data_IF_729148472853
#
_entry.id   IF_729148472853
#
_cell.length_a   1.000
_cell.length_b   1.000
_cell.length_c   1.000
_cell.angle_alpha   90.00
_cell.angle_beta   90.00
_cell.angle_gamma   90.00
#
_symmetry.space_group_name_H-M   'P 1'
#
loop_
_entity.id
_entity.type
_entity.pdbx_description
1 polymer ?
#
# COMPACT_ATOMS: atom_id res chain seq x y z
N UNK A 1 5.95 17.06 -14.60
CA UNK A 1 4.78 16.58 -15.01
C UNK A 1 3.97 16.71 -16.52
N UNK A 2 2.94 15.52 -16.40
CA UNK A 2 2.27 15.53 -17.55
C UNK A 2 1.09 16.14 -17.71
N UNK A 3 0.42 17.21 -18.75
CA UNK A 3 -1.42 17.46 -18.34
C UNK A 3 -1.83 16.23 -19.49
N UNK A 4 -3.38 16.70 -19.63
CA UNK A 4 -4.35 16.11 -20.10
C UNK A 4 -3.96 16.64 -21.60
N UNK A 5 -3.55 17.91 -21.49
CA UNK A 5 -3.20 18.34 -22.62
C UNK A 5 -1.92 18.28 -23.66
N UNK A 6 -0.96 17.02 -22.51
CA UNK A 6 0.17 16.37 -23.41
C UNK A 6 1.09 17.15 -23.24
N UNK A 7 1.00 18.16 -22.30
CA UNK A 7 2.07 19.62 -22.18
C UNK A 7 2.87 19.01 -20.99
N UNK A 8 3.91 18.88 -21.24
CA UNK A 8 5.67 18.34 -19.86
C UNK A 8 5.79 20.00 -19.29
N UNK A 9 5.50 19.81 -18.33
CA UNK A 9 6.11 20.98 -17.40
C UNK A 9 7.27 20.37 -16.62
N UNK A 10 8.17 20.54 -15.83
CA UNK A 10 9.50 20.47 -15.64
C UNK A 10 9.64 21.35 -14.40
N UNK A 11 10.05 20.84 -13.08
CA UNK A 11 10.55 21.96 -11.96
C UNK A 11 11.42 21.57 -10.98
N UNK A 12 12.04 21.67 -9.85
CA UNK A 12 13.12 21.70 -9.37
C UNK A 12 14.37 21.57 -9.54
N UNK A 13 15.68 20.86 -8.83
CA UNK A 13 16.90 20.75 -9.19
C UNK A 13 17.48 20.44 -10.95
N UNK A 14 18.06 21.22 -11.17
CA UNK A 14 18.42 21.45 -12.90
C UNK A 14 20.01 21.16 -12.79
N UNK A 15 20.87 20.51 -12.02
CA UNK A 15 22.07 20.88 -11.70
C UNK A 15 22.70 20.13 -13.28
N UNK A 16 22.03 19.13 -13.41
CA UNK A 16 22.93 18.32 -14.59
C UNK A 16 22.11 18.41 -16.11
N UNK A 17 20.97 19.83 -15.91
CA UNK A 17 20.00 19.96 -17.13
C UNK A 17 19.25 18.58 -17.35
N UNK A 18 18.67 18.34 -16.21
CA UNK A 18 17.63 17.08 -16.32
C UNK A 18 16.18 17.17 -16.80
N UNK A 19 15.77 18.71 -16.27
CA UNK A 19 14.47 19.33 -16.69
C UNK A 19 14.29 19.51 -18.21
N UNK A 20 15.04 19.63 -18.68
CA UNK A 20 15.45 19.83 -20.27
C UNK A 20 14.88 20.79 -20.83
N UNK A 21 14.38 22.07 -20.36
CA UNK A 21 13.91 23.30 -20.27
C UNK A 21 15.15 24.05 -21.06
N UNK A 22 16.74 23.95 -21.39
CA UNK A 22 18.02 24.66 -21.97
C UNK A 22 18.27 26.20 -21.06
N UNK A 23 17.33 26.45 -19.71
CA UNK A 23 17.65 27.26 -19.20
C UNK A 23 18.50 26.52 -17.68
N UNK A 24 19.39 27.35 -16.81
CA UNK A 24 20.05 26.66 -16.05
C UNK A 24 19.65 26.43 -14.58
N UNK A 25 18.86 27.73 -14.43
CA UNK A 25 18.22 27.99 -13.14
C UNK A 25 16.91 26.98 -13.11
N UNK A 26 17.15 26.61 -11.35
CA UNK A 26 16.04 25.27 -11.04
C UNK A 26 15.15 26.10 -10.64
N UNK A 27 13.57 25.85 -11.36
CA UNK A 27 12.29 26.29 -10.80
C UNK A 27 11.71 25.99 -9.97
N UNK A 28 11.23 26.93 -9.06
CA UNK A 28 10.57 26.20 -7.81
C UNK A 28 9.12 26.10 -8.25
N UNK A 29 8.81 26.59 -9.51
CA UNK A 29 7.55 26.22 -10.21
C UNK A 29 7.39 25.10 -11.33
N UNK A 30 6.26 24.82 -11.73
CA UNK A 30 6.49 23.92 -12.82
C UNK A 30 6.62 24.51 -14.28
N UNK A 31 7.22 24.99 -15.35
CA UNK A 31 7.12 25.54 -16.28
C UNK A 31 7.43 24.42 -17.21
N UNK A 32 7.08 24.93 -18.25
CA UNK A 32 6.49 24.81 -19.59
C UNK A 32 8.31 23.82 -20.04
N UNK A 33 8.29 22.65 -21.07
CA UNK A 33 9.41 22.25 -21.66
C UNK A 33 9.18 22.21 -22.98
N UNK A 34 10.45 23.00 -23.65
CA UNK A 34 10.11 22.98 -24.71
C UNK A 34 10.09 22.14 -26.04
N UNK A 35 9.85 20.84 -25.30
CA UNK A 35 9.36 19.45 -26.20
C UNK A 35 8.56 19.55 -27.51
N UNK A 36 7.47 20.52 -27.04
CA UNK A 36 6.12 20.61 -28.14
C UNK A 36 6.63 20.86 -29.52
N UNK A 37 7.79 22.01 -29.66
CA UNK A 37 7.92 22.18 -31.32
C UNK A 37 8.71 21.30 -32.13
N UNK A 38 9.49 20.46 -31.39
CA UNK A 38 10.04 19.36 -32.17
C UNK A 38 8.88 17.69 -32.39
N UNK A 39 7.94 17.89 -31.41
CA UNK A 39 6.93 17.08 -31.47
C UNK A 39 6.14 17.37 -32.23
N UNK A 40 5.79 19.11 -32.49
CA UNK A 40 4.94 19.21 -33.36
C UNK A 40 4.65 19.06 -35.02
N UNK A 41 5.83 19.15 -34.94
CA UNK A 41 6.99 18.93 -36.48
C UNK A 41 6.95 17.55 -37.43
N UNK A 42 7.27 16.76 -35.96
CA UNK A 42 7.04 15.07 -36.30
C UNK A 42 5.82 14.55 -36.39
N UNK A 43 4.60 15.16 -35.68
CA UNK A 43 3.33 14.53 -35.84
C UNK A 43 3.33 13.70 -34.53
N UNK A 44 4.35 13.70 -33.39
CA UNK A 44 4.43 13.42 -32.07
C UNK A 44 3.87 13.15 -31.08
N UNK A 45 3.94 13.02 -30.44
CA UNK A 45 2.85 13.21 -28.56
C UNK A 45 3.65 12.60 -27.82
N UNK A 46 4.16 13.52 -26.51
CA UNK A 46 4.49 12.29 -25.58
C UNK A 46 3.91 11.64 -24.61
N UNK A 47 3.77 10.58 -24.75
CA UNK A 47 2.91 9.03 -24.32
C UNK A 47 3.88 8.91 -22.76
N UNK A 48 4.95 9.12 -22.55
CA UNK A 48 5.55 8.65 -21.01
C UNK A 48 6.19 9.67 -20.63
N UNK A 49 6.40 10.15 -19.41
CA UNK A 49 7.81 11.00 -18.47
C UNK A 49 8.04 9.97 -17.55
N UNK A 50 9.65 10.09 -17.72
CA UNK A 50 10.70 9.42 -16.76
C UNK A 50 11.18 10.27 -16.36
N UNK A 51 12.01 10.26 -14.72
CA UNK A 51 13.01 10.86 -14.01
C UNK A 51 13.76 10.22 -13.44
N UNK A 52 14.78 10.42 -13.86
CA UNK A 52 16.26 9.59 -12.94
C UNK A 52 16.83 10.29 -12.13
N UNK A 53 18.10 10.00 -11.51
CA UNK A 53 18.72 11.25 -10.66
C UNK A 53 19.22 12.25 -11.32
N UNK A 54 19.66 12.11 -12.36
CA UNK A 54 20.79 12.97 -12.85
C UNK A 54 20.07 13.02 -14.41
N UNK A 55 19.15 12.76 -14.79
CA UNK A 55 18.47 12.61 -16.42
C UNK A 55 17.06 12.42 -16.40
N UNK A 56 16.14 12.92 -17.08
CA UNK A 56 14.79 12.44 -17.83
C UNK A 56 14.72 12.08 -18.83
N UNK A 57 13.97 11.39 -19.22
CA UNK A 57 13.35 10.99 -20.50
C UNK A 57 11.93 11.03 -20.67
N UNK A 58 11.82 11.18 -21.93
CA UNK A 58 10.25 11.18 -22.68
C UNK A 58 10.19 10.16 -23.51
N UNK A 59 9.02 9.63 -23.79
CA UNK A 59 8.90 8.44 -24.89
C UNK A 59 7.49 9.34 -25.72
N UNK A 60 8.07 9.38 -27.07
CA UNK A 60 6.87 9.66 -27.90
C UNK A 60 6.95 8.75 -28.78
N UNK A 61 5.23 9.01 -28.99
CA UNK A 61 4.21 8.00 -29.69
C UNK A 61 3.65 8.97 -31.32
N UNK A 62 3.67 8.58 -32.11
CA UNK A 62 2.58 9.20 -33.42
C UNK A 62 1.28 9.34 -32.43
N UNK A 63 -0.13 10.70 -33.04
CA UNK A 63 -0.85 10.69 -32.58
C UNK A 63 -2.07 9.94 -32.53
N UNK A 64 -1.88 9.59 -33.72
CA UNK A 64 -2.70 8.40 -34.25
C UNK A 64 -2.72 6.87 -33.40
N UNK A 65 -1.16 6.21 -33.04
CA UNK A 65 -1.16 5.49 -32.20
C UNK A 65 -1.62 5.80 -31.16
N UNK A 66 -0.69 6.70 -30.07
CA UNK A 66 -1.89 6.85 -29.11
C UNK A 66 -3.57 6.97 -28.73
N UNK A 67 -4.11 7.46 -29.54
CA UNK A 67 -5.38 7.74 -29.65
C UNK A 67 -6.03 6.07 -29.46
N UNK A 68 -5.16 5.61 -30.47
CA UNK A 68 -5.56 4.06 -30.73
C UNK A 68 -5.41 3.17 -29.01
N UNK A 69 -3.86 3.73 -29.04
CA UNK A 69 -3.84 2.91 -26.98
C UNK A 69 -4.70 3.59 -26.33
N UNK A 70 -4.54 4.62 -25.97
CA UNK A 70 -5.36 5.16 -24.95
C UNK A 70 -7.20 4.77 -25.07
N UNK A 71 -7.31 4.22 -26.38
CA UNK A 71 -8.82 3.90 -26.28
C UNK A 71 -8.78 2.05 -25.64
N UNK A 72 -7.53 1.44 -24.98
CA UNK A 72 -7.19 0.60 -24.76
C UNK A 72 -6.41 0.77 -23.38
N UNK A 73 -6.28 1.95 -23.38
CA UNK A 73 -5.14 2.38 -22.03
C UNK A 73 -6.27 2.65 -20.90
N UNK A 74 -7.54 1.96 -20.58
CA UNK A 74 -7.43 2.57 -19.31
C UNK A 74 -6.88 2.60 -18.51
N UNK A 75 -6.37 3.91 -17.63
CA UNK A 75 -5.31 3.97 -16.51
C UNK A 75 -6.15 2.69 -15.32
N UNK A 76 -5.86 1.72 -14.63
CA UNK A 76 -6.74 0.90 -14.17
C UNK A 76 -7.23 1.28 -13.05
N UNK A 77 -8.67 1.04 -12.74
CA UNK A 77 -9.63 1.56 -12.12
C UNK A 77 -9.08 1.40 -10.92
N UNK A 78 -9.53 2.40 -10.36
CA UNK A 78 -9.15 1.96 -8.33
C UNK A 78 -10.78 0.95 -7.63
N UNK A 79 -10.23 0.60 -7.13
CA UNK A 79 -10.81 -0.74 -6.37
C UNK A 79 -11.89 0.04 -6.34
N UNK A 80 -12.20 0.88 -5.48
CA UNK A 80 -14.35 1.54 -5.36
C UNK A 80 -14.74 1.78 -6.58
N UNK A 81 -14.35 1.65 -7.90
CA UNK A 81 -14.57 2.13 -9.24
C UNK A 81 -15.15 0.47 -9.88
N UNK A 82 -14.59 -0.52 -9.43
CA UNK A 82 -14.58 -1.75 -10.01
C UNK A 82 -15.70 -2.52 -9.04
N UNK A 83 -15.79 -2.25 -7.71
CA UNK A 83 -16.68 -2.99 -7.00
C UNK A 83 -17.69 -3.51 -7.21
N UNK A 84 -18.53 -2.67 -7.42
CA UNK A 84 -20.03 -2.86 -7.91
C UNK A 84 -20.48 -3.58 -8.89
N UNK A 85 -19.34 -3.47 -10.00
CA UNK A 85 -19.33 -4.42 -10.74
C UNK A 85 -18.75 -5.83 -10.66
N UNK A 86 -17.81 -6.33 -9.94
CA UNK A 86 -17.15 -7.21 -8.95
C UNK A 86 -18.17 -8.00 -8.42
N UNK A 87 -19.51 -7.48 -8.05
CA UNK A 87 -20.50 -8.03 -6.94
C UNK A 87 -21.65 -8.14 -7.47
N UNK A 88 -22.24 -7.56 -8.86
CA UNK A 88 -23.40 -7.30 -9.79
C UNK A 88 -23.51 -8.98 -9.93
N UNK A 89 -23.60 -10.36 -9.53
CA UNK A 89 -24.11 -11.34 -9.63
C UNK A 89 -23.42 -12.05 -11.26
N UNK A 90 -23.05 -13.36 -11.49
CA UNK A 90 -22.30 -13.67 -12.15
C UNK A 90 -22.48 -15.36 -12.55
N UNK A 91 -21.97 -15.51 -13.71
CA UNK A 91 -22.36 -16.99 -14.12
C UNK A 91 -20.72 -17.50 -14.20
N UNK A 92 -20.68 -18.96 -14.31
CA UNK A 92 -19.25 -19.38 -14.22
C UNK A 92 -18.18 -18.88 -14.97
N UNK A 93 -18.62 -18.00 -15.85
CA UNK A 93 -17.39 -17.33 -16.89
C UNK A 93 -17.19 -15.99 -16.49
N UNK A 94 -17.88 -15.53 -16.29
CA UNK A 94 -17.82 -13.91 -15.43
C UNK A 94 -17.19 -14.48 -14.38
N UNK A 95 -17.58 -14.90 -13.58
CA UNK A 95 -16.88 -15.43 -12.04
C UNK A 95 -14.98 -15.33 -12.18
N UNK A 96 -14.41 -16.22 -13.47
CA UNK A 96 -13.42 -16.25 -13.93
C UNK A 96 -12.70 -14.96 -14.28
N UNK A 97 -13.15 -14.32 -14.85
CA UNK A 97 -12.84 -12.73 -15.50
C UNK A 97 -12.56 -12.06 -14.62
N UNK A 98 -13.90 -12.08 -13.56
CA UNK A 98 -14.04 -11.15 -11.99
C UNK A 98 -13.03 -11.48 -11.17
N UNK A 99 -12.50 -12.62 -10.90
CA UNK A 99 -11.49 -13.56 -10.06
C UNK A 99 -9.95 -12.87 -10.89
N UNK A 100 -9.72 -12.92 -11.92
CA UNK A 100 -8.48 -12.44 -12.70
C UNK A 100 -8.40 -10.80 -12.60
N UNK A 101 -9.28 -10.12 -12.67
CA UNK A 101 -9.52 -8.84 -12.15
C UNK A 101 -9.17 -8.46 -11.31
N UNK A 102 -9.44 -8.80 -10.26
CA UNK A 102 -9.49 -8.73 -8.39
C UNK A 102 -7.99 -9.05 -8.83
N UNK A 103 -7.26 -9.96 -9.14
CA UNK A 103 -6.46 -10.90 -8.91
C UNK A 103 -5.02 -9.53 -9.29
N UNK A 104 -5.62 -9.57 -10.31
CA UNK A 104 -4.63 -8.22 -10.93
C UNK A 104 -4.56 -6.77 -10.32
N UNK A 105 -5.64 -6.38 -9.97
CA UNK A 105 -5.60 -5.20 -9.26
C UNK A 105 -5.14 -5.15 -8.16
N UNK A 106 -5.36 -6.47 -6.95
CA UNK A 106 -4.85 -6.52 -5.25
C UNK A 106 -3.10 -7.17 -6.00
N UNK A 107 -2.71 -7.78 -6.79
CA UNK A 107 -1.39 -7.82 -7.10
C UNK A 107 -0.56 -6.83 -7.33
N UNK A 108 -1.11 -5.65 -7.51
CA UNK A 108 -0.63 -4.41 -8.34
C UNK A 108 -0.70 -3.33 -7.05
N UNK A 109 0.92 -3.01 -6.36
CA UNK A 109 1.27 -2.01 -5.91
C UNK A 109 0.88 -0.53 -6.35
N UNK A 110 0.76 -0.22 -7.62
CA UNK A 110 0.19 0.80 -8.14
C UNK A 110 -1.25 1.51 -8.14
N UNK A 111 -2.00 -0.06 -8.35
CA UNK A 111 -3.73 -0.18 -8.36
C UNK A 111 -3.82 0.46 -6.74
N UNK A 112 -3.50 -0.69 -5.85
CA UNK A 112 -3.74 -0.46 -4.23
C UNK A 112 -2.98 1.10 -3.65
N UNK A 113 -2.27 1.56 -4.50
CA UNK A 113 -1.53 3.35 -4.23
C UNK A 113 -3.01 3.97 -4.71
N UNK A 114 -3.52 3.69 -5.63
CA UNK A 114 -4.23 4.44 -6.35
C UNK A 114 -5.92 4.92 -5.87
N UNK A 115 -6.04 3.59 -5.17
CA UNK A 115 -7.45 3.04 -4.27
C UNK A 115 -7.29 4.35 -2.96
N UNK A 116 -8.99 4.14 -2.74
CA UNK A 116 -9.29 4.63 -1.55
C UNK A 116 -8.51 5.95 -1.34
N UNK A 117 -8.32 6.95 -2.11
CA UNK A 117 -7.99 8.39 -2.16
C UNK A 117 -9.00 9.57 -1.61
N UNK A 118 -7.95 10.24 -0.40
CA UNK A 118 -9.22 11.27 0.26
C UNK A 118 -9.39 12.88 -1.62
N UNK A 119 -10.25 12.19 -2.20
CA UNK A 119 -10.69 13.09 -3.49
C UNK A 119 -11.02 14.10 -2.65
N UNK A 120 -11.42 14.75 -1.61
CA UNK A 120 -12.27 15.84 -1.31
C UNK A 120 -11.17 16.78 -1.11
N UNK A 121 -11.22 17.96 -1.79
CA UNK A 121 -10.84 19.13 -2.21
C UNK A 121 -9.49 18.74 -2.67
N UNK A 122 -9.23 17.77 -3.57
CA UNK A 122 -7.80 17.38 -3.96
C UNK A 122 -6.87 17.14 -2.76
N UNK A 123 -7.26 16.48 -1.52
CA UNK A 123 -6.61 16.73 -0.09
C UNK A 123 -5.71 15.34 -0.92
N UNK A 124 -5.65 14.13 -1.59
CA UNK A 124 -5.09 13.44 -2.20
C UNK A 124 -3.28 13.92 -2.84
N UNK A 125 -3.72 15.02 -3.21
CA UNK A 125 -2.49 15.61 -3.56
C UNK A 125 -1.55 15.96 -2.60
N UNK A 126 -1.90 15.99 -1.50
CA UNK A 126 -0.94 16.80 -0.25
C UNK A 126 -0.78 15.69 0.28
N UNK A 127 -0.38 14.79 -0.21
CA UNK A 127 0.33 13.06 0.50
C UNK A 127 1.81 13.86 0.61
N UNK A 128 2.31 13.50 1.95
CA UNK A 128 3.47 13.77 2.95
C UNK A 128 3.93 13.09 3.89
N UNK A 129 4.82 13.35 4.26
CA UNK A 129 5.37 12.26 5.50
C UNK A 129 4.68 12.59 6.83
N UNK A 130 3.47 13.60 6.89
CA UNK A 130 2.38 13.82 7.76
C UNK A 130 1.05 13.09 7.49
N UNK A 131 1.00 12.95 6.27
CA UNK A 131 -0.76 12.99 6.10
C UNK A 131 -0.89 11.91 4.52
N UNK A 132 -0.95 10.98 4.68
CA UNK A 132 -1.65 10.03 4.14
C UNK A 132 -2.01 10.04 2.47
N UNK A 133 -3.24 10.82 2.63
CA UNK A 133 -3.90 11.22 1.48
C UNK A 133 -4.96 9.98 1.51
N UNK A 134 -5.74 9.43 2.57
CA UNK A 134 -6.35 8.63 2.21
C UNK A 134 -8.13 8.14 2.78
N UNK A 135 -8.87 8.21 2.04
CA UNK A 135 -9.91 7.73 2.70
C UNK A 135 -10.65 6.45 3.56
N UNK A 136 -10.36 6.37 4.75
CA UNK A 136 -10.38 5.10 5.49
C UNK A 136 -11.83 5.07 5.66
N UNK A 137 -13.14 5.77 5.56
CA UNK A 137 -14.08 5.31 5.56
C UNK A 137 -14.83 4.49 3.80
N UNK A 138 -14.50 5.29 2.99
CA UNK A 138 -14.51 4.51 1.74
C UNK A 138 -13.61 3.06 1.60
N UNK A 139 -12.48 3.07 2.36
CA UNK A 139 -11.64 1.91 1.97
C UNK A 139 -12.74 0.84 3.25
N UNK A 140 -13.05 1.09 4.13
CA UNK A 140 -13.56 0.06 4.83
C UNK A 140 -15.02 0.10 4.30
N UNK A 141 -15.93 0.77 3.52
CA UNK A 141 -17.25 0.30 3.15
C UNK A 141 -17.01 -0.50 1.78
N UNK A 142 -15.85 -0.32 0.84
CA UNK A 142 -15.60 -1.19 -0.58
C UNK A 142 -15.11 -2.45 0.15
N UNK A 143 -13.98 -2.68 0.85
CA UNK A 143 -13.97 -3.58 1.59
C UNK A 143 -15.38 -4.73 1.98
N UNK A 144 -15.95 -4.31 3.12
CA UNK A 144 -16.93 -4.70 3.61
C UNK A 144 -18.33 -5.28 2.57
N UNK A 145 -18.26 -4.58 1.27
CA UNK A 145 -18.82 -5.26 0.37
C UNK A 145 -18.36 -6.08 -0.52
N UNK A 146 -16.91 -6.52 -0.83
CA UNK A 146 -16.11 -6.86 -1.68
C UNK A 146 -15.80 -8.49 -1.19
N UNK A 147 -15.99 -8.29 0.45
CA UNK A 147 -15.60 -9.39 1.11
C UNK A 147 -16.17 -10.06 1.99
N UNK A 148 -17.99 -9.82 1.59
CA UNK A 148 -18.88 -10.49 1.81
C UNK A 148 -19.05 -12.11 0.96
N UNK A 149 -18.66 -12.04 -0.04
CA UNK A 149 -18.34 -13.19 -0.80
C UNK A 149 -16.98 -14.17 -0.57
N UNK A 150 -17.57 -15.13 -0.35
CA UNK A 150 -16.28 -15.79 0.20
C UNK A 150 -15.31 -16.21 -1.37
N UNK A 151 -15.58 -16.37 -2.24
CA UNK A 151 -15.00 -16.80 -3.19
C UNK A 151 -14.17 -15.27 -3.54
N UNK A 152 -14.84 -14.57 -3.47
CA UNK A 152 -14.24 -12.65 -3.74
C UNK A 152 -13.11 -12.79 -2.40
N UNK A 153 -13.39 -12.76 -1.39
CA UNK A 153 -12.34 -12.74 -0.21
C UNK A 153 -11.26 -13.45 -0.45
N UNK A 154 -11.25 -14.82 -0.87
CA UNK A 154 -10.33 -15.64 -1.09
C UNK A 154 -9.25 -14.96 -2.29
N UNK A 155 -9.49 -14.72 -3.21
CA UNK A 155 -8.90 -14.17 -4.26
C UNK A 155 -8.29 -13.04 -4.06
N UNK A 156 -9.05 -11.74 -3.39
CA UNK A 156 -8.04 -10.05 -2.45
C UNK A 156 -7.07 -10.91 -1.89
N UNK A 157 -7.51 -11.73 -1.19
CA UNK A 157 -6.20 -12.45 0.16
C UNK A 157 -4.81 -13.45 -0.66
N UNK A 158 -4.99 -14.18 -1.68
CA UNK A 158 -4.46 -14.61 -2.54
C UNK A 158 -3.48 -13.73 -2.98
N UNK A 159 -4.24 -12.60 -4.08
CA UNK A 159 -3.45 -11.57 -4.95
C UNK A 159 -2.33 -10.69 -3.86
N UNK A 160 -3.11 -10.11 -2.81
CA UNK A 160 -2.69 -9.39 -1.81
C UNK A 160 -1.03 -10.50 -1.48
N UNK A 161 -1.42 -11.08 -0.62
CA UNK A 161 0.10 -12.13 -0.53
C UNK A 161 0.81 -12.46 -1.42
N UNK A 162 0.30 -12.66 -2.81
CA UNK A 162 1.15 -12.21 -4.03
C UNK A 162 2.26 -10.97 -4.32
N UNK A 163 1.67 -10.19 -3.56
CA UNK A 163 2.07 -8.29 -3.77
C UNK A 163 3.25 -8.62 -2.87
N UNK A 164 2.91 -8.82 -1.53
CA UNK A 164 3.87 -8.71 -0.33
C UNK A 164 5.13 -9.22 -0.25
N UNK A 165 5.88 -10.22 -1.30
CA UNK A 165 6.57 -9.97 -1.15
C UNK A 165 7.75 -8.91 -1.98
N UNK A 166 7.08 -8.29 -3.57
CA UNK A 166 7.16 -7.26 -4.38
C UNK A 166 7.37 -5.95 -3.88
N UNK A 167 7.19 -5.95 -2.40
CA UNK A 167 7.16 -4.40 -2.10
C UNK A 167 8.64 -3.94 -1.65
N UNK A 168 8.22 -2.68 -2.58
CA UNK A 168 9.75 -1.86 -1.73
C UNK A 168 10.24 -1.65 -0.70
N UNK A 169 11.36 -1.94 0.18
CA UNK A 169 11.25 -1.35 1.51
C UNK A 169 12.00 -0.24 1.22
N UNK A 170 12.27 0.30 0.67
CA UNK A 170 12.32 2.06 0.33
C UNK A 170 11.72 2.66 -1.53
N UNK A 171 10.58 2.92 -0.91
CA UNK A 171 9.59 3.35 -2.28
C UNK A 171 9.85 4.82 -2.39
N UNK A 172 10.45 5.58 -3.63
CA UNK A 172 11.28 6.42 -3.68
C UNK A 172 9.70 8.03 -3.25
N UNK A 173 8.68 7.17 -3.45
CA UNK A 173 7.75 8.30 -2.89
C UNK A 173 6.87 7.62 -2.16
N UNK A 174 6.50 8.62 -1.09
CA UNK A 174 5.81 8.71 0.17
C UNK A 174 4.91 8.00 -0.09
N UNK A 175 3.85 8.27 -1.33
CA UNK A 175 2.54 7.85 -2.00
C UNK A 175 2.79 6.32 -1.74
N UNK A 176 3.88 5.60 -2.00
CA UNK A 176 3.83 3.85 -2.03
C UNK A 176 4.06 3.53 -0.82
N UNK A 177 3.71 4.01 0.28
CA UNK A 177 3.93 3.50 1.88
C UNK A 177 2.18 3.27 2.07
N UNK A 178 1.07 3.77 0.85
CA UNK A 178 -0.55 3.87 1.03
C UNK A 178 -0.94 2.36 1.29
N UNK A 179 -0.26 1.55 0.67
CA UNK A 179 -0.43 0.67 0.72
C UNK A 179 -0.27 -0.36 1.58
N UNK A 180 0.83 -0.20 2.89
CA UNK A 180 0.89 -0.23 4.88
C UNK A 180 -0.89 0.17 5.30
N UNK A 181 -1.17 1.27 5.38
CA UNK A 181 -2.64 1.53 6.09
C UNK A 181 -3.66 1.19 5.42
N UNK A 182 -3.90 0.87 3.77
CA UNK A 182 -4.57 0.25 3.03
C UNK A 182 -4.66 -1.42 3.59
N UNK A 183 -3.93 -2.02 3.56
CA UNK A 183 -3.66 -3.30 4.34
C UNK A 183 -4.25 -3.34 5.69
N UNK A 184 -3.57 -2.21 6.78
CA UNK A 184 -4.57 -2.86 7.91
C UNK A 184 -5.97 -2.27 8.15
N UNK A 185 -6.91 -1.80 7.08
CA UNK A 185 -8.21 -1.77 6.81
C UNK A 185 -8.61 -3.06 6.03
N UNK A 186 -7.74 -3.69 5.46
CA UNK A 186 -8.20 -4.90 4.85
C UNK A 186 -8.05 -6.05 5.71
N UNK A 187 -7.28 -6.01 6.59
CA UNK A 187 -6.97 -6.83 7.82
C UNK A 187 -8.34 -6.25 8.76
N UNK A 188 -8.34 -5.53 9.16
CA UNK A 188 -9.50 -4.53 9.79
C UNK A 188 -11.33 -5.83 9.31
N UNK A 189 -11.70 -5.58 8.04
CA UNK A 189 -12.88 -6.20 7.48
C UNK A 189 -12.54 -7.73 7.86
N UNK A 190 -11.73 -8.21 7.40
CA UNK A 190 -11.90 -9.56 6.94
C UNK A 190 -11.68 -10.63 8.70
N UNK A 191 -10.91 -9.49 9.74
CA UNK A 191 -11.17 -9.98 11.56
C UNK A 191 -13.05 -9.79 11.34
N UNK A 192 -13.77 -8.75 11.20
CA UNK A 192 -15.16 -8.00 11.61
C UNK A 192 -15.47 -9.36 11.08
N UNK A 193 -15.48 -9.64 9.57
CA UNK A 193 -16.49 -10.78 8.78
C UNK A 193 -16.07 -12.06 9.21
N UNK A 194 -14.85 -12.29 9.47
CA UNK A 194 -14.83 -14.19 9.68
C UNK A 194 -15.20 -14.54 11.16
N UNK A 195 -15.19 -15.41 11.54
CA UNK A 195 -15.43 -16.42 12.92
C UNK A 195 -13.83 -16.20 13.14
N UNK A 196 -13.74 -17.17 11.93
CA UNK A 196 -12.42 -17.99 12.50
C UNK A 196 -11.37 -17.73 10.75
N UNK A 197 -10.30 -15.94 11.30
CA UNK A 197 -9.79 -15.29 9.94
C UNK A 197 -8.53 -16.03 9.84
N UNK A 198 -8.70 -16.52 8.55
CA UNK A 198 -6.84 -17.37 8.24
C UNK A 198 -6.02 -16.22 8.76
N UNK A 199 -4.99 -16.31 9.47
CA UNK A 199 -4.09 -15.95 10.21
C UNK A 199 -2.54 -15.51 9.17
N UNK A 200 -2.21 -16.05 7.62
CA UNK A 200 -1.70 -16.19 6.99
C UNK A 200 -1.47 -14.38 6.54
N UNK A 201 -2.35 -13.93 5.49
CA UNK A 201 -2.40 -12.45 5.62
C UNK A 201 -1.71 -11.68 6.28
N UNK A 202 -2.06 -11.65 7.32
CA UNK A 202 -1.17 -10.86 8.31
C UNK A 202 -0.30 -11.31 9.05
N UNK A 203 0.21 -12.48 8.89
CA UNK A 203 1.73 -13.11 9.19
C UNK A 203 2.42 -12.15 7.60
N UNK A 204 2.03 -12.32 6.74
CA UNK A 204 2.99 -12.20 5.29
C UNK A 204 2.52 -10.57 5.54
N UNK A 205 1.83 -10.00 5.86
CA UNK A 205 2.04 -8.08 6.17
C UNK A 205 2.68 -7.87 7.08
N UNK A 206 2.89 -8.69 8.31
CA UNK A 206 3.56 -7.99 9.18
C UNK A 206 5.28 -8.57 8.88
N UNK A 207 5.43 -9.82 8.19
CA UNK A 207 7.13 -10.28 7.10
C UNK A 207 7.24 -8.53 6.29
N UNK A 208 6.28 -8.34 5.29
CA UNK A 208 6.26 -7.08 4.67
C UNK A 208 7.06 -5.60 5.32
N UNK A 209 6.12 -5.45 6.73
CA UNK A 209 6.38 -4.05 7.32
C UNK A 209 7.84 -4.69 8.07
N UNK A 210 8.21 -5.34 8.00
CA UNK A 210 9.88 -5.96 8.90
C UNK A 210 10.67 -5.53 7.98
N UNK A 211 10.43 -5.41 6.64
CA UNK A 211 11.47 -5.44 5.65
C UNK A 211 11.54 -3.46 4.80
N UNK A 212 10.96 -2.88 5.64
CA UNK A 212 10.87 -1.70 5.72
C UNK A 212 12.26 -0.41 6.85
N UNK A 213 12.82 0.43 5.96
CA UNK A 213 14.03 0.69 7.01
C UNK A 213 13.30 1.34 7.95
N UNK A 214 14.22 2.16 8.72
CA UNK A 214 13.82 2.76 10.31
C UNK A 214 12.75 3.87 9.78
N UNK A 215 13.81 4.67 8.69
CA UNK A 215 13.63 6.50 8.05
C UNK A 215 11.51 6.17 7.59
N UNK A 216 11.52 4.73 7.14
CA UNK A 216 10.24 4.81 6.09
C UNK A 216 9.12 4.46 7.77
N UNK A 217 9.72 3.76 8.64
CA UNK A 217 8.87 3.47 9.59
C UNK A 217 8.93 4.61 10.38
N UNK A 218 9.34 5.48 10.49
CA UNK A 218 8.76 6.87 10.81
C UNK A 218 8.05 7.64 10.26
N UNK A 219 8.05 7.52 8.93
CA UNK A 219 7.14 7.70 8.16
C UNK A 219 5.67 7.48 8.90
N UNK A 220 5.71 6.09 8.44
CA UNK A 220 4.19 5.14 8.77
C UNK A 220 3.63 5.51 10.40
N UNK A 221 4.96 5.81 11.57
CA UNK A 221 4.51 6.35 12.59
C UNK A 221 3.80 7.47 12.63
N UNK A 222 4.39 8.25 11.80
CA UNK A 222 3.78 9.13 11.84
C UNK A 222 2.88 9.76 11.31
N UNK A 223 1.97 9.26 10.25
CA UNK A 223 0.89 8.28 10.02
C UNK A 223 -0.22 7.95 10.91
N UNK A 224 0.42 6.92 11.11
CA UNK A 224 -0.43 6.42 12.59
C UNK A 224 -0.76 7.05 13.53
N UNK A 225 -0.20 8.29 13.74
CA UNK A 225 -0.68 9.07 15.09
C UNK A 225 -1.53 9.64 14.61
N UNK A 226 -1.02 10.45 13.12
CA UNK A 226 -2.16 11.30 12.61
C UNK A 226 -3.82 11.11 12.38
N UNK A 227 -3.68 9.63 12.06
CA UNK A 227 -5.18 9.27 11.98
C UNK A 227 -6.23 9.41 13.07
N UNK A 228 -7.56 9.38 12.70
CA UNK A 228 -8.45 9.60 13.95
C UNK A 228 -8.40 8.14 14.26
N UNK A 229 -8.34 8.66 15.93
CA UNK A 229 -8.63 7.50 17.45
C UNK A 229 -9.36 5.87 16.79
N UNK A 230 -10.63 6.41 16.23
CA UNK A 230 -11.58 5.68 15.98
C UNK A 230 -10.66 4.15 14.69
N UNK A 231 -9.81 5.27 13.91
CA UNK A 231 -9.31 4.19 12.78
C UNK A 231 -8.33 3.86 13.37
N UNK A 232 -7.04 3.99 14.13
CA UNK A 232 -6.32 3.30 14.56
C UNK A 232 -6.69 2.29 16.26
N UNK A 233 -7.74 2.18 16.72
CA UNK A 233 -8.59 1.58 17.72
C UNK A 233 -8.44 0.40 16.61
N UNK A 234 -9.34 0.59 16.04
CA UNK A 234 -10.00 -0.81 14.62
C UNK A 234 -8.48 -1.24 14.22
N UNK A 235 -7.78 -0.69 13.53
CA UNK A 235 -6.27 -1.09 13.47
C UNK A 235 -5.64 -2.22 14.22
N UNK A 236 -5.52 -1.46 15.23
CA UNK A 236 -4.69 -2.28 16.63
C UNK A 236 -6.00 -3.49 16.62
N UNK A 237 -6.88 -3.58 17.16
CA UNK A 237 -7.97 -4.74 17.24
C UNK A 237 -7.49 -5.44 16.07
N UNK A 238 -6.94 -5.40 14.96
CA UNK A 238 -7.16 -6.06 13.85
C UNK A 238 -6.01 -7.61 14.22
N UNK A 239 -4.94 -6.32 14.42
CA UNK A 239 -3.57 -7.33 14.63
C UNK A 239 -3.82 -7.87 15.91
N UNK A 240 -4.44 -7.34 17.09
CA UNK A 240 -4.84 -8.04 18.39
C UNK A 240 -5.22 -9.34 18.13
N UNK A 241 -6.49 -9.39 17.31
CA UNK A 241 -7.43 -10.66 17.00
C UNK A 241 -6.31 -11.65 16.08
N UNK A 242 -6.01 -11.37 14.96
CA UNK A 242 -4.70 -11.59 14.30
C UNK A 242 -4.14 -12.40 15.11
N UNK A 243 -2.88 -11.71 16.41
CA UNK A 243 -1.70 -12.62 16.80
C UNK A 243 -3.03 -13.63 17.92
N UNK A 244 -3.99 -12.81 18.56
CA UNK A 244 -4.58 -14.09 19.37
C UNK A 244 -5.14 -15.12 18.77
N UNK A 245 -5.25 -15.41 17.33
CA UNK A 245 -5.29 -16.72 16.66
C UNK A 245 -3.74 -17.10 16.50
N UNK A 246 -2.79 -16.56 15.86
CA UNK A 246 -1.51 -16.92 16.10
C UNK A 246 -0.70 -18.15 16.79
N UNK A 247 -1.23 -16.82 18.29
CA UNK A 247 -0.76 -18.09 19.63
C UNK A 247 -0.89 -19.00 19.65
N UNK A 248 -2.56 -19.85 19.47
CA UNK A 248 -3.11 -20.79 19.31
C UNK A 248 -2.78 -21.82 18.30
N UNK A 249 -1.93 -21.25 17.39
CA UNK A 249 -1.27 -22.28 16.02
C UNK A 249 -0.36 -23.30 17.11
N UNK A 250 -0.32 -24.52 16.23
CA UNK A 250 0.51 -25.35 17.07
C UNK A 250 1.02 -26.17 15.66
N UNK A 251 2.41 -25.91 15.27
CA UNK A 251 3.50 -25.62 15.45
C UNK A 251 3.62 -24.03 16.15
N UNK A 252 4.18 -23.69 17.67
CA UNK A 252 4.30 -21.94 17.58
C UNK A 252 4.97 -21.15 16.56
N UNK A 253 3.97 -20.04 15.69
CA UNK A 253 4.89 -19.80 14.33
C UNK A 253 5.42 -18.17 15.33
N UNK A 254 7.02 -18.69 15.94
CA UNK A 254 8.08 -17.63 16.43
C UNK A 254 8.00 -16.52 15.41
N UNK A 255 8.35 -16.76 14.38
CA UNK A 255 8.69 -15.30 13.71
C UNK A 255 7.76 -14.80 13.29
N UNK A 256 6.78 -15.26 12.85
CA UNK A 256 5.30 -14.68 13.02
C UNK A 256 4.69 -13.88 13.89
N UNK A 257 4.95 -14.52 15.16
CA UNK A 257 4.67 -13.63 16.65
C UNK A 257 5.19 -12.44 16.61
N UNK A 258 6.80 -12.62 16.98
CA UNK A 258 7.58 -11.77 16.87
C UNK A 258 7.19 -10.79 15.37
N UNK A 259 7.06 -10.53 14.03
CA UNK A 259 6.92 -9.87 13.55
C UNK A 259 5.54 -8.75 13.78
N UNK A 260 4.41 -9.48 14.40
CA UNK A 260 3.28 -9.20 15.04
C UNK A 260 3.31 -8.05 16.09
N UNK A 261 4.07 -9.06 16.97
CA UNK A 261 4.65 -7.77 18.22
C UNK A 261 5.49 -6.72 17.86
N UNK A 262 6.19 -6.48 16.85
CA UNK A 262 6.64 -5.50 16.64
C UNK A 262 5.95 -3.93 15.58
N UNK A 263 4.93 -4.45 15.07
CA UNK A 263 3.79 -3.59 14.41
C UNK A 263 3.17 -3.25 15.51
N UNK A 264 2.53 -4.10 16.17
CA UNK A 264 1.87 -3.44 17.73
C UNK A 264 2.52 -2.61 18.39
N UNK A 265 4.32 -2.77 18.59
CA UNK A 265 4.72 -2.00 19.27
C UNK A 265 4.70 -0.71 19.13
N UNK A 266 5.31 -0.65 17.21
CA UNK A 266 5.81 0.44 16.47
C UNK A 266 4.20 1.56 16.70
N UNK A 267 3.00 0.37 16.56
CA UNK A 267 1.68 1.20 16.73
C UNK A 267 1.76 1.89 17.75
N UNK A 268 1.76 1.68 19.30
CA UNK A 268 1.66 1.51 20.38
C UNK A 268 2.55 2.80 20.75
N UNK A 269 3.91 2.73 20.03
CA UNK A 269 4.84 3.99 20.23
C UNK A 269 4.78 5.26 19.92
N UNK A 270 3.88 5.16 17.85
CA UNK A 270 3.11 5.69 17.52
C UNK A 270 2.04 6.77 18.50
N UNK A 271 1.05 5.92 19.05
CA UNK A 271 -0.41 6.36 19.50
C UNK A 271 -0.58 6.08 20.81
N UNK A 272 0.53 5.95 21.83
CA UNK A 272 0.18 5.86 23.40
C UNK A 272 -0.14 6.76 23.93
N UNK A 273 -0.17 8.60 23.41
CA UNK A 273 -0.42 9.38 23.87
C UNK A 273 -2.29 9.83 23.49
N UNK A 274 -2.22 8.86 22.58
CA UNK A 274 -4.08 9.29 21.82
C UNK A 274 -5.04 7.72 22.13
N UNK A 275 -4.76 6.90 22.50
CA UNK A 275 -5.29 5.69 22.75
C UNK A 275 -4.69 4.86 23.98
N UNK A 276 -5.92 4.22 24.15
CA UNK A 276 -5.71 3.26 25.67
C UNK A 276 -4.83 2.19 25.81
N UNK A 277 -4.11 2.16 26.82
CA UNK A 277 -3.01 1.13 26.83
C UNK A 277 -3.43 -0.40 26.68
N UNK A 278 -4.76 -0.33 27.86
CA UNK A 278 -5.56 -1.59 27.82
C UNK A 278 -6.37 -2.24 25.49
N UNK A 279 -5.91 -1.44 24.99
CA UNK A 279 -6.40 -1.73 23.28
C UNK A 279 -5.70 -2.71 22.88
N UNK A 280 -3.90 -2.51 23.27
CA UNK A 280 -3.08 -2.96 23.15
C UNK A 280 -2.67 -4.60 23.85
N UNK A 281 -3.34 -4.78 24.79
CA UNK A 281 -3.24 -5.67 25.61
C UNK A 281 -3.32 -7.23 24.71
N UNK A 282 -2.87 -8.36 24.73
CA UNK A 282 -2.66 -9.66 24.37
C UNK A 282 -2.39 -10.73 25.16
N UNK A 283 -3.49 -11.90 25.36
CA UNK A 283 -3.18 -12.69 26.27
C UNK A 283 -2.07 -13.81 25.72
N UNK A 284 -1.13 -14.12 26.65
CA UNK A 284 -0.28 -14.95 26.02
C UNK A 284 -0.19 -16.00 26.55
N UNK A 285 -0.14 -17.51 26.00
CA UNK A 285 -0.41 -18.83 26.16
C UNK A 285 1.17 -18.96 27.53
N UNK A 286 0.62 -19.57 28.99
CA UNK A 286 1.49 -19.94 28.78
C UNK A 286 2.46 -20.59 28.87
N UNK A 287 2.04 -21.96 27.68
CA UNK A 287 2.98 -22.96 27.41
C UNK A 287 3.54 -22.02 26.67
N UNK A 288 3.69 -20.99 25.40
CA UNK A 288 4.29 -20.61 24.53
C UNK A 288 5.75 -19.41 25.06
N UNK A 289 5.03 -19.43 26.82
CA UNK A 289 5.84 -18.80 27.63
C UNK A 289 6.78 -19.38 27.69
N UNK A 290 6.74 -20.99 28.70
CA UNK A 290 7.42 -21.55 29.08
C UNK A 290 8.53 -22.44 28.05
N UNK A 291 8.49 -22.82 26.88
CA UNK A 291 8.99 -23.20 25.89
C UNK A 291 9.99 -22.27 25.54
N UNK A 292 9.40 -20.99 24.96
CA UNK A 292 10.34 -19.42 25.32
C UNK A 292 11.62 -19.49 26.17
N UNK A 293 11.05 -19.74 27.18
CA UNK A 293 12.01 -19.75 28.25
C UNK A 293 13.19 -21.17 28.45
N UNK A 294 12.30 -21.79 27.85
CA UNK A 294 13.54 -23.53 27.52
C UNK A 294 14.25 -23.02 26.41
N UNK A 295 13.87 -23.01 25.41
CA UNK A 295 14.96 -22.01 24.51
C UNK A 295 15.74 -21.24 24.39
N UNK A 296 15.77 -20.08 24.94
CA UNK A 296 16.55 -19.25 25.63
C UNK A 296 17.69 -19.52 26.55
N UNK A 297 16.92 -20.65 27.67
CA UNK A 297 18.41 -21.11 28.54
C UNK A 297 19.09 -22.19 27.65
N UNK A 298 18.52 -23.18 26.70
CA UNK A 298 19.55 -23.84 25.30
C UNK A 298 20.79 -22.92 24.89
N UNK A 299 19.87 -21.69 24.07
CA UNK A 299 20.96 -20.55 23.61
C UNK A 299 21.86 -19.85 24.36
N UNK A 300 21.70 -19.86 26.43
CA UNK A 300 22.89 -19.53 26.64
C UNK A 300 23.55 -20.36 27.24
N UNK A 301 23.16 -21.46 27.74
CA UNK A 301 24.57 -22.60 27.76
C UNK A 301 25.54 -22.76 26.32
N UNK A 302 24.97 -22.52 25.08
CA UNK A 302 26.13 -22.67 24.09
C UNK A 302 26.71 -21.77 23.57
N UNK A 303 26.43 -20.02 24.41
CA UNK A 303 27.49 -19.39 24.38
C UNK A 303 28.57 -19.13 24.61
N UNK A 304 28.69 -19.92 26.39
CA UNK A 304 29.76 -20.18 27.21
C UNK A 304 30.92 -21.10 27.51
N UNK A 305 30.33 -21.93 26.31
CA UNK A 305 31.49 -23.10 26.04
C UNK A 305 32.34 -22.91 24.39
#
# INVERSE_FOLDING_TARGET
VRTDSMKVYSFGRNDQQQLGRGEDSPPSVPLPVPLQQLCATSGLVIENIFAGGDSSFATCVHKKDLCRRLKNDETPPSVENMVDTWISGYDSKLLKKIKKEIHETFSSASCMNRSFLSQSKDKHFQTSPDYPGLDFSLAQSVFKKLLKEEVLSTEVQAAVVQLLPALDGNPVGVEGLRVFLVLNELLHVIQKLKKQPNTRLAEEVAAAVQKLSPEILQIIGSWWASLPSAVMIRHVKAWRSALSVVLHIWPVPRRSIRNMLLVLRDMYNACKKKIPEKTFYVEMDQIILQEDLQLWRAASKTKDG
#
